data_IF_055040696902
#
_entry.id   IF_055040696902
#
_cell.length_a   1.000
_cell.length_b   1.000
_cell.length_c   1.000
_cell.angle_alpha   90.00
_cell.angle_beta   90.00
_cell.angle_gamma   90.00
#
_symmetry.space_group_name_H-M   'P 1'
#
loop_
_entity.id
_entity.type
_entity.pdbx_description
1 polymer ?
#
# COMPACT_ATOMS: atom_id res chain seq x y z
N UNK A 1 -1.02 46.88 -40.31
CA UNK A 1 0.30 47.52 -40.13
C UNK A 1 0.67 47.74 -38.90
N UNK A 2 1.32 46.11 -38.80
CA UNK A 2 2.93 45.96 -38.92
C UNK A 2 3.89 46.26 -37.81
N UNK A 3 4.02 45.41 -36.62
CA UNK A 3 5.47 44.64 -36.46
C UNK A 3 6.42 45.66 -36.64
N UNK A 4 7.59 45.68 -35.85
CA UNK A 4 8.32 44.56 -35.59
C UNK A 4 9.66 44.85 -34.73
N UNK A 5 9.83 43.76 -33.54
CA UNK A 5 11.28 42.78 -33.11
C UNK A 5 11.54 44.19 -31.79
N UNK A 6 12.33 43.39 -31.22
CA UNK A 6 13.24 41.87 -30.81
C UNK A 6 13.31 41.87 -29.66
N UNK A 7 13.23 40.33 -29.40
CA UNK A 7 14.30 39.56 -29.15
C UNK A 7 15.13 39.62 -27.82
N UNK A 8 14.70 39.63 -26.40
CA UNK A 8 15.54 38.78 -25.41
C UNK A 8 15.32 37.77 -24.27
N UNK A 9 15.26 36.64 -25.38
CA UNK A 9 15.50 35.28 -23.94
C UNK A 9 14.59 35.11 -22.71
N UNK A 10 13.71 33.83 -22.73
CA UNK A 10 13.03 33.45 -21.85
C UNK A 10 14.25 32.40 -21.46
N UNK A 11 14.52 32.76 -20.05
CA UNK A 11 15.40 31.67 -18.75
C UNK A 11 14.84 32.00 -17.59
N UNK A 12 14.38 30.51 -17.67
CA UNK A 12 13.26 30.64 -16.16
C UNK A 12 12.16 29.98 -16.83
N UNK A 13 12.21 28.21 -16.89
CA UNK A 13 11.57 27.03 -17.06
C UNK A 13 12.16 26.03 -16.42
N UNK A 14 12.14 25.73 -15.64
CA UNK A 14 11.34 24.56 -14.81
C UNK A 14 12.67 23.21 -14.56
N UNK A 15 13.33 23.58 -13.56
CA UNK A 15 14.02 22.34 -12.97
C UNK A 15 12.82 21.15 -12.26
N UNK A 16 12.54 20.36 -13.74
CA UNK A 16 12.45 19.16 -13.24
C UNK A 16 13.13 18.16 -12.39
N UNK A 17 12.79 18.33 -11.12
CA UNK A 17 14.05 17.32 -10.15
C UNK A 17 13.46 16.00 -10.42
N UNK A 18 13.94 15.28 -10.86
CA UNK A 18 13.97 13.87 -11.35
C UNK A 18 14.02 12.83 -9.87
N UNK A 19 12.78 12.41 -9.49
CA UNK A 19 12.73 11.38 -8.60
C UNK A 19 12.81 10.38 -8.80
N UNK A 20 13.77 9.50 -9.47
CA UNK A 20 13.74 8.34 -9.86
C UNK A 20 13.87 7.26 -8.55
N UNK A 21 12.43 6.84 -7.94
CA UNK A 21 12.63 5.74 -7.46
C UNK A 21 12.79 4.25 -7.65
N UNK A 22 13.82 3.43 -6.91
CA UNK A 22 14.53 2.45 -7.53
C UNK A 22 13.19 1.78 -8.05
N UNK A 23 13.72 0.68 -8.91
CA UNK A 23 13.25 -0.42 -8.84
C UNK A 23 13.13 -2.11 -8.04
N UNK A 24 11.34 -1.92 -8.30
CA UNK A 24 11.53 -3.22 -6.61
C UNK A 24 12.08 -4.36 -7.24
N UNK A 25 12.77 -4.91 -6.35
CA UNK A 25 13.75 -6.37 -6.35
C UNK A 25 12.27 -7.60 -6.44
N UNK A 26 12.63 -8.00 -7.67
CA UNK A 26 11.62 -9.37 -7.76
C UNK A 26 11.71 -10.28 -6.45
N UNK A 27 11.14 -10.41 -5.62
CA UNK A 27 10.97 -11.71 -4.56
C UNK A 27 10.28 -12.41 -5.02
N UNK A 28 10.25 -13.12 -5.92
CA UNK A 28 9.60 -14.77 -5.88
C UNK A 28 9.41 -15.66 -4.65
N UNK A 29 7.81 -15.76 -3.98
CA UNK A 29 6.84 -16.42 -3.40
C UNK A 29 6.32 -17.36 -4.33
N UNK A 30 7.13 -19.09 -4.07
CA UNK A 30 6.00 -20.05 -4.34
C UNK A 30 6.09 -20.56 -2.75
N UNK A 31 4.70 -20.66 -2.37
CA UNK A 31 3.94 -21.66 -1.44
C UNK A 31 3.38 -22.57 -2.05
N UNK A 32 3.97 -24.28 -1.88
CA UNK A 32 2.84 -25.19 -1.56
C UNK A 32 3.51 -26.25 -1.09
N UNK A 33 3.85 -26.82 -0.23
CA UNK A 33 2.43 -28.67 0.23
C UNK A 33 3.32 -29.42 -1.27
N UNK A 34 3.98 -30.22 -0.40
CA UNK A 34 4.26 -31.87 -0.95
C UNK A 34 4.64 -32.51 0.57
N UNK A 35 4.16 -32.43 1.51
CA UNK A 35 4.41 -33.79 2.37
C UNK A 35 4.26 -35.37 2.04
N UNK A 36 4.71 -36.55 2.44
CA UNK A 36 4.58 -37.50 1.73
C UNK A 36 5.83 -37.84 0.23
N UNK A 37 6.81 -38.05 0.63
CA UNK A 37 8.01 -39.26 -0.07
C UNK A 37 9.30 -38.92 0.40
N UNK A 38 9.21 -39.48 1.82
CA UNK A 38 11.21 -39.64 2.11
C UNK A 38 11.32 -40.13 3.46
N UNK A 39 10.63 -40.56 4.17
CA UNK A 39 10.79 -42.17 5.00
C UNK A 39 11.07 -43.47 4.62
N UNK A 40 11.88 -43.56 3.81
CA UNK A 40 12.59 -44.50 3.17
C UNK A 40 13.62 -44.17 2.67
N UNK A 41 14.22 -43.37 3.38
CA UNK A 41 15.93 -43.63 2.80
C UNK A 41 16.60 -42.56 3.91
N UNK A 42 16.92 -43.01 4.74
CA UNK A 42 17.39 -42.38 6.56
C UNK A 42 18.50 -43.85 6.88
N UNK A 43 18.65 -45.02 6.05
CA UNK A 43 19.64 -46.44 6.94
C UNK A 43 20.45 -46.27 5.94
N UNK A 44 20.63 -45.43 4.42
CA UNK A 44 21.82 -45.82 3.50
C UNK A 44 22.50 -44.36 3.27
N UNK A 45 22.84 -43.59 3.87
CA UNK A 45 24.10 -42.17 3.69
C UNK A 45 24.88 -42.16 4.61
N UNK A 46 24.70 -43.06 5.36
CA UNK A 46 26.30 -43.44 6.37
C UNK A 46 27.38 -43.97 6.02
N UNK A 47 27.36 -44.25 5.11
CA UNK A 47 28.72 -45.19 4.36
C UNK A 47 29.52 -45.01 3.00
N UNK A 48 28.67 -43.65 1.86
CA UNK A 48 29.22 -43.01 1.39
C UNK A 48 30.33 -41.99 1.92
N UNK A 49 30.53 -42.16 2.70
CA UNK A 49 31.52 -41.01 3.53
C UNK A 49 33.27 -41.41 2.81
N UNK A 50 33.46 -41.65 1.87
CA UNK A 50 34.88 -41.62 1.51
C UNK A 50 35.29 -41.37 -0.03
N UNK A 51 34.13 -41.31 -0.66
CA UNK A 51 34.55 -40.69 -2.40
C UNK A 51 33.66 -39.54 -2.86
N UNK A 52 33.63 -38.57 -2.35
CA UNK A 52 33.42 -37.31 -2.88
C UNK A 52 34.26 -35.94 -2.88
N UNK A 53 35.45 -36.19 -2.86
CA UNK A 53 36.22 -35.27 -2.75
C UNK A 53 36.85 -34.92 -4.09
N UNK A 54 36.64 -34.46 -5.10
CA UNK A 54 37.47 -33.77 -6.48
C UNK A 54 36.58 -32.82 -7.01
N UNK A 55 36.28 -31.17 -6.78
CA UNK A 55 35.49 -30.40 -7.28
C UNK A 55 34.83 -29.44 -6.48
N UNK A 56 34.73 -29.50 -5.15
CA UNK A 56 33.96 -28.41 -4.50
C UNK A 56 34.98 -27.42 -4.33
N UNK A 57 34.73 -26.18 -5.16
CA UNK A 57 35.48 -24.87 -4.94
C UNK A 57 36.20 -24.76 -3.56
N UNK A 58 37.53 -24.66 -3.13
CA UNK A 58 38.13 -24.05 -2.06
C UNK A 58 37.61 -23.19 -1.44
N UNK A 59 37.35 -22.03 -1.97
CA UNK A 59 36.85 -20.88 -1.61
C UNK A 59 35.36 -20.41 -0.83
N UNK A 60 34.22 -21.85 -1.69
CA UNK A 60 33.04 -22.37 -1.02
C UNK A 60 33.11 -22.77 0.25
N UNK A 61 34.07 -23.73 0.60
CA UNK A 61 34.02 -24.85 1.39
C UNK A 61 34.63 -23.61 2.66
N UNK A 62 35.51 -22.82 2.38
CA UNK A 62 36.18 -21.56 2.98
C UNK A 62 35.34 -21.21 3.94
N UNK A 63 34.20 -20.21 3.09
CA UNK A 63 33.07 -19.54 3.20
C UNK A 63 32.03 -20.40 4.20
N UNK A 64 31.62 -21.68 3.91
CA UNK A 64 30.81 -22.24 4.60
C UNK A 64 31.59 -22.47 5.95
N UNK A 65 32.76 -23.23 5.74
CA UNK A 65 33.37 -23.20 7.52
C UNK A 65 33.04 -21.98 8.08
N UNK A 66 33.40 -20.75 7.66
CA UNK A 66 33.59 -19.32 8.28
C UNK A 66 31.92 -18.91 8.70
N UNK A 67 31.15 -19.25 7.60
CA UNK A 67 29.37 -19.22 8.37
C UNK A 67 29.05 -20.32 9.40
N UNK A 68 29.36 -20.99 9.63
CA UNK A 68 29.13 -22.25 10.69
C UNK A 68 30.00 -21.70 11.62
N UNK A 69 31.13 -21.44 11.68
CA UNK A 69 32.17 -20.70 12.78
C UNK A 69 31.60 -19.77 13.31
N UNK A 70 30.88 -18.85 13.01
CA UNK A 70 30.37 -18.09 13.15
C UNK A 70 28.74 -17.92 13.85
N UNK A 71 28.61 -19.36 13.75
CA UNK A 71 26.96 -19.57 14.16
C UNK A 71 25.70 -19.35 13.57
N UNK A 72 25.97 -19.49 11.87
CA UNK A 72 24.65 -19.55 10.98
C UNK A 72 24.13 -20.74 10.84
N UNK A 73 22.96 -20.67 10.70
CA UNK A 73 22.73 -22.77 10.56
C UNK A 73 22.78 -23.07 9.27
N UNK A 74 22.16 -24.24 9.21
CA UNK A 74 22.88 -24.81 7.57
C UNK A 74 21.48 -24.76 6.82
N UNK A 75 20.62 -24.35 7.17
CA UNK A 75 19.19 -23.96 6.23
C UNK A 75 19.43 -22.48 5.95
N UNK A 76 20.11 -21.41 6.57
CA UNK A 76 20.25 -20.18 6.07
C UNK A 76 20.78 -20.01 5.32
N UNK A 77 22.14 -20.53 5.84
CA UNK A 77 23.49 -20.84 4.37
C UNK A 77 22.83 -21.23 3.35
N UNK A 78 22.58 -22.53 3.49
CA UNK A 78 21.76 -23.04 1.90
C UNK A 78 20.81 -22.30 1.07
N UNK A 79 19.59 -21.37 1.63
CA UNK A 79 19.22 -20.88 1.41
C UNK A 79 19.47 -19.39 0.77
N UNK A 80 20.55 -19.10 1.16
CA UNK A 80 21.30 -17.58 0.79
C UNK A 80 22.30 -17.73 -0.21
N UNK A 81 22.70 -18.36 -1.52
CA UNK A 81 23.18 -18.36 -2.24
C UNK A 81 24.41 -17.31 -2.33
N UNK A 82 24.06 -15.63 -2.24
CA UNK A 82 25.16 -14.90 -2.57
C UNK A 82 25.74 -14.70 -1.24
N UNK A 83 25.85 -15.46 -0.23
CA UNK A 83 26.80 -15.87 1.14
C UNK A 83 28.49 -16.41 0.35
N UNK A 84 28.16 -17.06 -0.69
CA UNK A 84 29.32 -17.28 -1.81
C UNK A 84 29.76 -16.56 -2.90
N UNK A 85 29.17 -15.74 -2.96
CA UNK A 85 29.67 -14.81 -4.17
C UNK A 85 30.38 -13.61 -3.33
N UNK A 86 30.17 -13.45 -1.70
CA UNK A 86 30.58 -12.40 -1.15
C UNK A 86 32.19 -12.45 -0.80
N UNK A 87 33.05 -12.10 -0.81
CA UNK A 87 34.60 -11.93 -1.23
C UNK A 87 34.62 -12.33 0.22
N UNK A 88 35.65 -13.40 0.43
CA UNK A 88 36.00 -14.12 2.47
C UNK A 88 36.04 -12.86 2.85
N UNK A 89 37.28 -11.83 2.98
CA UNK A 89 37.46 -11.40 4.04
C UNK A 89 36.11 -10.12 4.08
N UNK A 90 35.36 -9.85 3.35
CA UNK A 90 34.19 -9.01 3.28
C UNK A 90 33.24 -9.81 4.47
N UNK A 91 32.85 -11.18 4.00
CA UNK A 91 32.17 -11.85 4.76
C UNK A 91 32.57 -12.42 6.69
N UNK A 92 34.13 -12.56 6.53
CA UNK A 92 34.93 -12.43 7.64
C UNK A 92 34.42 -10.97 8.66
N UNK A 93 34.37 -9.84 8.45
CA UNK A 93 34.85 -8.68 8.76
C UNK A 93 33.54 -8.71 8.94
N UNK A 94 32.70 -8.59 8.14
CA UNK A 94 30.96 -8.79 7.95
C UNK A 94 30.35 -9.32 9.64
N UNK A 95 30.41 -10.63 9.90
CA UNK A 95 30.44 -11.33 10.48
C UNK A 95 30.72 -10.67 12.17
N UNK A 96 31.95 -10.46 12.18
CA UNK A 96 32.66 -9.99 12.99
C UNK A 96 31.72 -8.92 13.51
N UNK A 97 31.51 -7.98 12.38
CA UNK A 97 30.77 -6.48 13.11
C UNK A 97 29.32 -6.74 13.16
N UNK A 98 28.41 -7.90 12.99
CA UNK A 98 27.32 -8.65 13.29
C UNK A 98 27.11 -9.19 15.06
N UNK A 99 28.08 -9.48 15.19
CA UNK A 99 28.19 -10.06 17.13
C UNK A 99 28.11 -8.60 17.67
N UNK A 100 28.96 -7.42 17.26
CA UNK A 100 28.51 -6.79 18.16
C UNK A 100 27.31 -6.05 18.42
N UNK A 101 26.38 -6.51 17.13
CA UNK A 101 24.98 -6.29 17.75
C UNK A 101 24.56 -7.20 18.81
N UNK A 102 24.89 -8.22 19.39
CA UNK A 102 24.76 -8.91 20.37
C UNK A 102 23.29 -9.63 20.12
N UNK A 103 23.32 -10.37 18.67
CA UNK A 103 21.94 -11.32 18.17
C UNK A 103 21.77 -12.20 19.61
N UNK A 104 20.69 -12.34 19.42
CA UNK A 104 19.67 -13.28 20.40
C UNK A 104 20.27 -14.88 19.34
N UNK A 105 20.14 -14.69 17.82
CA UNK A 105 20.49 -15.94 16.69
C UNK A 105 21.32 -14.76 15.73
N UNK A 106 22.81 -15.13 15.00
CA UNK A 106 23.32 -14.31 14.14
C UNK A 106 22.00 -14.79 12.79
N UNK A 107 21.56 -15.32 12.50
CA UNK A 107 20.47 -16.06 11.66
C UNK A 107 19.60 -14.41 11.64
N UNK A 108 19.42 -13.39 12.53
CA UNK A 108 18.36 -12.40 12.76
C UNK A 108 18.92 -11.65 11.96
N UNK A 109 20.49 -11.18 11.59
CA UNK A 109 20.90 -10.10 11.53
C UNK A 109 21.80 -10.34 10.05
N UNK A 110 21.59 -11.36 9.24
CA UNK A 110 21.92 -12.08 8.17
C UNK A 110 22.18 -10.98 7.13
N UNK A 111 21.02 -10.24 6.57
CA UNK A 111 20.81 -9.52 5.39
C UNK A 111 21.53 -8.20 5.76
N UNK A 112 22.00 -8.04 7.19
CA UNK A 112 23.21 -7.13 7.15
C UNK A 112 24.15 -6.48 6.24
N UNK A 113 24.99 -8.08 6.27
CA UNK A 113 25.63 -8.39 5.71
C UNK A 113 26.09 -8.05 3.81
N UNK A 114 24.86 -7.67 3.25
CA UNK A 114 24.59 -7.05 2.26
C UNK A 114 25.08 -5.57 1.82
N UNK A 115 25.32 -5.18 2.76
CA UNK A 115 25.20 -3.52 2.75
C UNK A 115 27.05 -3.89 2.79
N UNK A 116 27.20 -2.52 1.99
CA UNK A 116 28.95 -2.47 1.51
C UNK A 116 29.40 -2.04 2.98
N UNK A 117 30.61 -2.32 3.11
CA UNK A 117 31.56 -2.76 4.59
C UNK A 117 31.59 -1.33 5.08
N UNK A 118 31.48 -0.26 4.73
CA UNK A 118 31.52 1.31 5.08
C UNK A 118 29.99 1.64 5.53
N UNK A 119 29.06 1.07 5.56
CA UNK A 119 27.65 1.31 5.70
C UNK A 119 27.87 0.42 7.00
N UNK A 120 27.59 -0.95 6.74
CA UNK A 120 27.72 -1.58 7.53
C UNK A 120 28.42 -1.16 9.16
N UNK A 121 29.73 -0.96 8.99
CA UNK A 121 30.57 -0.45 10.04
C UNK A 121 30.37 0.72 10.83
N UNK A 122 29.37 1.58 10.01
CA UNK A 122 28.37 3.00 10.42
C UNK A 122 27.53 2.34 11.39
N UNK A 123 26.09 1.62 10.53
CA UNK A 123 25.26 0.78 11.53
C UNK A 123 25.53 0.31 13.00
N UNK A 124 26.80 -0.42 12.57
CA UNK A 124 27.57 -1.17 14.00
C UNK A 124 27.54 -0.12 15.09
N UNK A 125 28.42 0.62 14.84
CA UNK A 125 29.15 1.76 15.48
C UNK A 125 28.03 2.61 15.97
N UNK A 126 26.57 3.17 15.58
CA UNK A 126 25.63 3.56 15.73
C UNK A 126 24.85 2.64 16.91
N UNK A 127 24.77 1.29 16.62
CA UNK A 127 24.02 0.24 17.24
C UNK A 127 24.39 0.55 18.97
N UNK A 128 25.50 -0.02 18.87
CA UNK A 128 26.35 0.04 20.22
C UNK A 128 26.38 1.10 20.76
N UNK A 129 26.67 2.32 20.71
CA UNK A 129 25.88 3.60 21.06
C UNK A 129 24.77 3.66 21.53
N UNK A 130 24.01 3.55 21.00
CA UNK A 130 22.57 3.29 21.21
C UNK A 130 22.04 2.26 21.92
N UNK A 131 22.53 1.34 22.25
CA UNK A 131 22.59 0.09 23.01
C UNK A 131 22.20 0.52 24.44
N UNK A 132 22.30 1.21 25.15
CA UNK A 132 21.95 1.70 26.29
C UNK A 132 20.44 2.11 26.44
N UNK A 133 19.90 3.01 25.22
CA UNK A 133 18.63 3.31 25.38
C UNK A 133 17.63 2.32 24.34
N UNK A 134 18.18 2.01 23.85
CA UNK A 134 16.75 1.28 23.14
C UNK A 134 17.02 -0.10 23.52
N UNK A 135 15.69 -0.52 24.07
CA UNK A 135 15.30 -1.93 24.61
C UNK A 135 15.62 -3.17 23.85
N UNK A 136 16.44 -4.37 24.52
CA UNK A 136 17.16 -5.13 23.73
C UNK A 136 18.21 -5.02 23.32
N UNK A 137 18.63 -3.79 23.03
CA UNK A 137 20.11 -3.56 22.80
C UNK A 137 20.24 -3.34 21.49
N UNK A 138 19.06 -3.46 20.71
CA UNK A 138 19.31 -3.06 19.35
C UNK A 138 17.57 -2.94 18.47
N UNK A 139 18.23 -1.91 17.72
CA UNK A 139 16.84 -2.00 16.77
C UNK A 139 15.64 -2.85 16.21
N UNK A 140 16.86 -3.93 15.74
CA UNK A 140 15.96 -4.92 14.98
C UNK A 140 15.37 -5.53 15.94
N UNK A 141 15.40 -5.77 17.19
CA UNK A 141 14.28 -6.36 18.36
C UNK A 141 14.00 -5.59 18.91
N UNK A 142 14.23 -4.54 19.12
CA UNK A 142 12.81 -3.17 19.72
C UNK A 142 12.13 -3.53 18.63
N UNK A 143 12.13 -3.18 17.36
CA UNK A 143 10.94 -3.48 16.21
C UNK A 143 10.48 -4.97 15.95
N UNK A 144 10.75 -5.57 16.18
CA UNK A 144 10.58 -7.91 16.43
C UNK A 144 9.61 -7.71 17.34
N UNK A 145 9.55 -7.19 18.87
CA UNK A 145 9.12 -7.36 19.63
C UNK A 145 7.82 -6.45 19.79
N UNK A 146 7.97 -4.99 19.59
CA UNK A 146 6.71 -4.22 19.42
C UNK A 146 5.62 -4.69 17.87
N UNK A 147 6.13 -5.22 17.33
CA UNK A 147 5.46 -5.23 15.92
C UNK A 147 5.15 -6.67 16.15
N UNK A 148 5.58 -7.65 16.83
CA UNK A 148 5.00 -9.10 17.29
C UNK A 148 5.94 -10.05 15.98
N UNK A 149 7.01 -9.36 15.29
CA UNK A 149 7.30 -9.75 13.95
C UNK A 149 8.24 -10.97 14.36
N UNK A 150 9.18 -11.91 13.24
CA UNK A 150 10.20 -12.44 13.38
C UNK A 150 11.15 -11.30 13.34
N UNK A 151 12.92 -11.57 13.89
CA UNK A 151 13.72 -10.38 14.26
C UNK A 151 14.55 -10.95 12.60
N UNK A 152 14.18 -11.61 11.83
CA UNK A 152 14.41 -11.77 10.21
C UNK A 152 13.79 -11.04 9.30
N UNK A 153 12.37 -11.30 9.63
CA UNK A 153 11.23 -10.10 8.93
C UNK A 153 11.43 -8.72 9.22
N UNK A 154 11.76 -8.65 10.73
CA UNK A 154 11.96 -6.61 10.64
C UNK A 154 13.26 -6.21 10.25
N UNK A 155 14.29 -7.24 10.59
CA UNK A 155 15.92 -6.83 9.50
C UNK A 155 15.55 -6.68 8.06
N UNK A 156 14.92 -7.91 7.83
CA UNK A 156 14.43 -7.25 6.29
C UNK A 156 13.73 -6.55 5.79
N UNK A 157 12.79 -6.24 6.77
CA UNK A 157 12.06 -4.47 6.69
C UNK A 157 12.59 -3.33 6.83
N UNK A 158 13.62 -3.70 7.58
CA UNK A 158 14.33 -1.84 8.13
C UNK A 158 15.52 -2.18 6.75
N UNK A 159 15.72 -3.01 6.21
CA UNK A 159 16.68 -3.01 4.80
C UNK A 159 16.08 -2.48 4.07
N UNK A 160 14.62 -2.32 3.85
CA UNK A 160 13.76 -1.55 2.92
C UNK A 160 13.87 -0.25 2.78
N UNK A 161 13.09 0.55 4.68
CA UNK A 161 13.42 1.69 4.94
C UNK A 161 14.43 1.92 5.89
N UNK A 162 15.70 2.15 5.14
CA UNK A 162 17.18 1.90 6.07
C UNK A 162 16.88 3.08 6.93
N UNK A 163 16.62 4.46 6.72
CA UNK A 163 16.06 5.19 8.13
C UNK A 163 15.93 4.69 8.97
N UNK A 164 15.30 3.28 9.19
CA UNK A 164 14.73 2.80 10.41
C UNK A 164 16.16 2.69 11.54
N UNK A 165 17.24 2.50 11.22
CA UNK A 165 18.68 2.15 10.99
C UNK A 165 19.40 3.72 11.97
N UNK A 166 18.78 4.91 11.04
CA UNK A 166 19.76 5.79 11.24
C UNK A 166 19.62 7.12 11.99
N UNK A 167 18.12 7.38 11.90
CA UNK A 167 16.92 8.33 12.37
C UNK A 167 17.64 8.57 14.24
N UNK A 168 17.05 9.39 14.76
CA UNK A 168 17.81 9.56 15.94
C UNK A 168 16.35 8.11 16.74
N UNK A 169 16.98 7.47 17.80
CA UNK A 169 16.17 6.59 18.28
C UNK A 169 15.14 7.04 19.46
N UNK A 170 15.20 7.87 20.04
CA UNK A 170 14.07 8.83 20.60
C UNK A 170 13.33 9.01 20.24
N UNK A 171 13.10 9.80 18.97
CA UNK A 171 12.35 10.23 18.01
C UNK A 171 11.82 9.14 16.87
N UNK A 172 11.98 8.14 17.09
CA UNK A 172 11.53 6.96 16.37
C UNK A 172 10.33 6.16 17.53
N UNK A 173 10.77 6.03 18.78
CA UNK A 173 9.90 5.80 19.76
C UNK A 173 9.39 6.75 20.13
N UNK A 174 9.47 7.82 20.36
CA UNK A 174 8.34 8.79 21.05
C UNK A 174 7.29 8.77 19.61
N UNK A 175 7.85 9.08 18.30
CA UNK A 175 6.50 8.60 17.35
C UNK A 175 5.71 7.65 18.00
N UNK A 176 6.37 6.40 17.82
CA UNK A 176 5.71 4.88 18.18
C UNK A 176 5.02 4.99 18.88
N UNK A 177 5.54 5.29 20.12
CA UNK A 177 4.35 6.01 21.62
C UNK A 177 3.16 6.34 21.46
N UNK A 178 3.46 7.30 20.66
CA UNK A 178 2.30 8.66 20.40
C UNK A 178 0.96 8.00 19.50
N UNK A 179 1.70 7.02 18.97
CA UNK A 179 0.39 5.88 17.51
C UNK A 179 -0.05 5.10 18.88
N UNK A 180 0.65 4.75 19.40
CA UNK A 180 0.00 3.54 20.32
C UNK A 180 -0.90 4.33 21.23
N UNK A 181 -0.55 5.07 21.82
CA UNK A 181 -1.44 5.98 23.24
C UNK A 181 -3.00 6.25 22.57
N UNK A 182 -2.56 7.19 20.99
CA UNK A 182 -3.52 7.06 20.39
C UNK A 182 -4.77 6.18 19.67
N UNK A 183 -4.14 5.13 20.32
CA UNK A 183 -5.13 3.75 19.43
C UNK A 183 -4.92 3.44 17.68
N UNK A 184 -3.47 4.05 17.31
CA UNK A 184 -3.41 3.72 16.07
C UNK A 184 -3.06 2.52 15.70
N UNK A 185 -3.67 1.88 14.25
CA UNK A 185 -3.92 0.22 14.56
C UNK A 185 -2.02 0.01 14.15
N UNK A 186 -1.54 -1.09 15.43
CA UNK A 186 0.38 -1.45 14.71
C UNK A 186 0.23 -1.97 13.34
N UNK A 187 -0.77 -2.96 12.84
CA UNK A 187 -0.18 -3.31 11.46
C UNK A 187 -0.69 -2.34 10.65
N UNK A 188 -1.32 -1.21 10.63
CA UNK A 188 -1.17 0.08 10.15
C UNK A 188 0.10 0.79 9.71
N UNK A 189 0.30 0.98 11.11
CA UNK A 189 1.74 1.21 11.55
C UNK A 189 2.71 0.65 10.52
N UNK A 190 3.33 -1.07 10.62
CA UNK A 190 3.76 -1.37 10.35
C UNK A 190 3.58 -1.45 8.38
N UNK A 191 2.52 -1.23 8.18
CA UNK A 191 2.96 -1.06 6.52
C UNK A 191 3.60 0.51 5.80
N UNK A 192 3.70 1.41 7.21
CA UNK A 192 3.86 2.46 6.58
C UNK A 192 4.93 3.03 7.12
N UNK A 193 6.04 2.85 6.90
CA UNK A 193 7.41 3.09 8.06
C UNK A 193 7.31 4.76 7.56
N UNK A 194 7.25 5.10 6.75
CA UNK A 194 7.36 6.34 6.20
C UNK A 194 6.76 7.23 7.63
N UNK A 195 5.97 7.04 8.47
CA UNK A 195 5.46 7.58 9.37
C UNK A 195 6.54 8.46 10.31
N UNK A 196 7.62 7.48 10.67
CA UNK A 196 8.53 7.72 11.59
C UNK A 196 9.55 8.68 10.25
N UNK A 197 8.99 9.37 9.38
CA UNK A 197 9.56 10.33 8.68
C UNK A 197 9.48 11.71 9.44
N UNK A 198 8.35 12.14 9.94
CA UNK A 198 7.72 13.40 10.43
C UNK A 198 7.87 13.99 11.98
N UNK A 199 7.79 14.96 12.02
CA UNK A 199 7.86 15.60 13.45
C UNK A 199 7.06 15.14 14.10
N UNK A 200 7.15 14.82 15.43
CA UNK A 200 6.14 14.16 16.85
C UNK A 200 5.05 15.30 16.49
N UNK A 201 5.01 16.98 16.70
CA UNK A 201 4.53 17.76 16.38
C UNK A 201 3.73 17.81 15.18
N UNK A 202 3.73 17.00 14.35
CA UNK A 202 3.00 17.78 13.14
C UNK A 202 2.38 16.30 13.26
N UNK A 203 2.57 15.09 13.97
CA UNK A 203 1.72 13.78 14.13
C UNK A 203 0.92 14.57 15.26
N UNK A 204 1.21 15.34 16.29
CA UNK A 204 0.60 15.07 17.38
C UNK A 204 -0.94 16.58 16.90
N UNK A 205 -1.01 17.49 16.12
CA UNK A 205 -1.58 18.56 15.55
C UNK A 205 -2.87 17.40 15.06
N UNK A 206 -2.23 16.58 14.11
CA UNK A 206 -3.34 15.97 12.93
C UNK A 206 -3.66 14.87 14.09
N UNK A 207 -3.22 13.74 15.14
CA UNK A 207 -4.05 13.43 15.93
C UNK A 207 -5.03 14.22 16.21
N UNK A 208 -5.15 15.24 17.44
CA UNK A 208 -5.98 16.08 17.71
C UNK A 208 -7.40 16.35 16.69
N UNK A 209 -6.95 16.83 15.65
CA UNK A 209 -7.72 17.24 14.73
C UNK A 209 -8.53 16.01 14.55
N UNK A 210 -7.85 14.55 13.91
CA UNK A 210 -8.94 13.03 13.52
C UNK A 210 -9.80 12.62 14.77
N UNK A 211 -9.01 13.18 15.98
CA UNK A 211 -9.58 12.70 17.43
C UNK A 211 -11.20 14.03 17.91
N UNK A 212 -11.14 14.66 17.42
CA UNK A 212 -12.07 15.89 17.19
C UNK A 212 -13.22 15.59 16.69
N UNK A 213 -12.71 15.19 15.22
CA UNK A 213 -13.68 14.58 14.35
C UNK A 213 -14.17 13.08 14.26
N UNK A 214 -13.78 12.84 15.39
CA UNK A 214 -14.02 11.01 15.70
C UNK A 214 -13.78 10.42 14.60
N UNK A 215 -12.72 10.57 13.84
CA UNK A 215 -12.36 9.53 12.69
C UNK A 215 -11.34 9.01 13.05
N UNK A 216 -11.45 7.81 12.84
CA UNK A 216 -10.75 6.90 12.92
C UNK A 216 -9.20 7.11 12.38
N UNK A 217 -7.62 7.40 13.30
CA UNK A 217 -6.64 7.97 12.95
C UNK A 217 -6.05 6.65 11.43
N UNK A 218 -5.22 7.07 10.96
CA UNK A 218 -4.52 5.91 10.07
C UNK A 218 -3.12 6.76 9.60
N UNK A 219 -1.91 6.47 9.25
CA UNK A 219 -0.29 6.51 9.45
C UNK A 219 -0.53 8.06 8.28
N UNK A 220 -0.63 7.00 7.07
CA UNK A 220 -0.74 8.14 6.09
C UNK A 220 -1.32 9.68 6.17
N UNK A 221 -2.73 9.60 7.39
CA UNK A 221 -3.13 11.22 7.38
C UNK A 221 -2.41 11.62 7.73
N UNK A 222 -1.34 11.44 8.76
CA UNK A 222 -0.13 12.05 9.34
C UNK A 222 0.39 13.09 8.22
N UNK A 223 1.21 12.37 7.36
CA UNK A 223 2.18 12.63 6.09
C UNK A 223 1.69 13.14 5.17
N UNK A 224 0.27 13.01 4.62
CA UNK A 224 -0.31 14.05 3.17
C UNK A 224 -0.41 15.16 3.55
N UNK A 225 -0.37 15.92 2.67
CA UNK A 225 -0.19 17.13 2.37
C UNK A 225 -1.80 18.12 3.24
N UNK A 226 -1.59 19.52 4.00
CA UNK A 226 -2.84 19.53 4.41
C UNK A 226 -4.17 19.33 4.19
N UNK A 227 -4.40 20.31 1.93
CA UNK A 227 -5.55 19.96 1.76
C UNK A 227 -6.30 18.77 1.41
N UNK A 228 -5.23 17.73 1.46
CA UNK A 228 -5.64 16.15 1.05
C UNK A 228 -5.73 15.90 3.17
N UNK A 229 -5.50 16.25 3.73
CA UNK A 229 -6.06 15.78 4.89
C UNK A 229 -7.25 16.52 5.51
N UNK A 230 -7.45 17.76 4.95
CA UNK A 230 -8.69 18.39 5.16
C UNK A 230 -10.27 17.87 4.86
N UNK A 231 -9.52 18.13 3.10
CA UNK A 231 -10.97 16.88 2.15
C UNK A 231 -11.06 15.42 2.89
N UNK A 232 -9.91 15.07 3.37
CA UNK A 232 -10.57 13.81 4.11
C UNK A 232 -10.99 14.30 5.14
N UNK A 233 -10.85 14.88 6.52
CA UNK A 233 -11.86 15.04 7.21
C UNK A 233 -13.60 15.16 7.13
N UNK A 234 -13.78 16.50 6.09
CA UNK A 234 -14.66 16.89 5.84
C UNK A 234 -15.84 15.70 4.99
N UNK A 235 -15.12 14.75 4.06
CA UNK A 235 -15.41 13.84 3.04
C UNK A 235 -15.89 13.04 4.59
N UNK A 236 -15.26 12.45 5.46
CA UNK A 236 -15.87 11.69 6.49
C UNK A 236 -16.97 11.71 7.45
N UNK A 237 -16.62 13.37 7.88
CA UNK A 237 -17.89 14.05 8.19
C UNK A 237 -19.14 14.31 7.88
N UNK A 238 -19.13 14.35 6.48
CA UNK A 238 -20.57 14.76 5.66
C UNK A 238 -20.67 13.19 5.40
N UNK A 239 -20.09 12.60 5.16
CA UNK A 239 -20.34 10.98 4.77
C UNK A 239 -21.27 10.45 6.44
N UNK A 240 -20.72 10.96 7.64
CA UNK A 240 -21.11 10.35 8.86
C UNK A 240 -22.68 11.27 9.53
N UNK A 241 -22.91 12.27 8.56
CA UNK A 241 -24.04 13.33 8.27
C UNK A 241 -24.96 12.31 7.95
N UNK A 242 -24.68 12.07 6.74
CA UNK A 242 -25.61 11.34 5.77
C UNK A 242 -26.15 9.89 5.95
N UNK A 243 -25.42 9.04 6.47
CA UNK A 243 -25.51 7.68 6.86
C UNK A 243 -26.37 7.89 8.58
N UNK A 244 -25.96 8.71 9.53
CA UNK A 244 -26.89 8.84 10.70
C UNK A 244 -26.76 7.38 11.70
N UNK A 245 -25.69 7.09 11.75
CA UNK A 245 -25.53 5.14 11.97
C UNK A 245 -25.52 4.18 11.42
N UNK A 246 -26.08 4.35 9.65
CA UNK A 246 -26.48 3.06 9.49
C UNK A 246 -24.97 2.80 8.49
N UNK A 247 -25.37 1.87 8.22
CA UNK A 247 -24.65 1.31 7.02
C UNK A 247 -24.86 1.64 5.78
N UNK A 248 -23.95 2.16 5.15
CA UNK A 248 -23.91 2.16 3.19
C UNK A 248 -25.43 1.12 2.47
N UNK A 249 -25.75 0.31 3.40
CA UNK A 249 -26.67 -1.31 2.80
C UNK A 249 -28.32 -0.56 3.23
N UNK A 250 -27.95 -0.06 4.54
CA UNK A 250 -29.25 -0.15 5.80
C UNK A 250 -29.53 1.68 4.90
N UNK A 251 -28.64 2.53 4.60
CA UNK A 251 -29.02 3.99 3.85
C UNK A 251 -29.56 3.44 3.01
N UNK A 252 -29.15 2.80 1.84
CA UNK A 252 -29.70 2.27 0.43
C UNK A 252 -31.14 1.81 0.54
N UNK A 253 -31.57 1.09 1.35
CA UNK A 253 -32.49 0.25 1.48
C UNK A 253 -33.63 1.36 2.10
N UNK A 254 -33.14 2.23 3.25
CA UNK A 254 -34.35 3.66 3.70
C UNK A 254 -34.57 3.88 2.50
N UNK A 255 -33.41 4.91 1.76
CA UNK A 255 -33.34 5.43 0.65
C UNK A 255 -34.45 5.14 -0.46
N UNK A 256 -33.92 3.95 -1.10
CA UNK A 256 -34.55 3.44 -1.91
C UNK A 256 -36.17 2.73 -1.77
N UNK A 257 -36.56 2.80 -0.67
CA UNK A 257 -37.58 2.35 0.46
C UNK A 257 -37.99 0.86 0.07
N UNK A 258 -36.79 0.18 -0.08
CA UNK A 258 -36.87 -1.50 -0.14
C UNK A 258 -35.93 -2.47 0.85
N UNK A 259 -36.55 -3.37 1.31
CA UNK A 259 -36.21 -4.27 1.96
C UNK A 259 -34.03 -4.57 2.40
N UNK A 260 -33.57 -4.33 3.38
CA UNK A 260 -32.59 -5.09 3.54
C UNK A 260 -31.93 -5.98 2.89
N UNK A 261 -32.66 -7.43 3.11
CA UNK A 261 -32.62 -8.31 2.07
C UNK A 261 -32.00 -8.28 0.11
N UNK A 262 -32.80 -7.34 -0.14
CA UNK A 262 -33.04 -7.08 -1.54
C UNK A 262 -31.59 -6.27 -2.07
N UNK A 263 -31.46 -5.24 -1.47
CA UNK A 263 -29.79 -4.63 -1.27
C UNK A 263 -28.94 -5.71 -1.07
N UNK A 264 -29.00 -6.82 0.25
CA UNK A 264 -27.90 -7.53 0.55
C UNK A 264 -27.95 -8.22 -0.96
N UNK A 265 -28.62 -9.16 -1.41
CA UNK A 265 -28.99 -9.79 -2.98
C UNK A 265 -28.25 -8.65 -4.09
N UNK A 266 -28.42 -7.84 -4.12
CA UNK A 266 -28.02 -6.96 -5.73
C UNK A 266 -26.24 -6.43 -5.21
N UNK A 267 -25.75 -6.65 -3.53
CA UNK A 267 -24.67 -6.08 -3.15
C UNK A 267 -23.80 -7.70 -3.53
N UNK A 268 -23.76 -8.46 -3.28
CA UNK A 268 -23.39 -10.49 -3.70
C UNK A 268 -23.31 -10.11 -5.16
N UNK A 269 -23.90 -9.48 -6.14
CA UNK A 269 -23.67 -9.74 -7.36
C UNK A 269 -22.75 -8.57 -8.11
N UNK A 270 -22.97 -7.18 -7.14
CA UNK A 270 -22.14 -5.92 -7.36
C UNK A 270 -21.62 -5.32 -6.02
N UNK A 271 -20.69 -5.67 -5.34
CA UNK A 271 -20.05 -5.31 -4.14
C UNK A 271 -19.70 -3.77 -4.74
N UNK A 272 -19.47 -3.45 -5.60
CA UNK A 272 -18.98 -1.56 -6.09
C UNK A 272 -20.03 -0.81 -5.30
N UNK A 273 -21.52 -1.31 -5.24
CA UNK A 273 -22.85 -0.47 -5.18
C UNK A 273 -22.07 0.17 -3.53
N UNK A 274 -21.62 -0.78 -2.47
CA UNK A 274 -21.41 -0.22 -0.94
C UNK A 274 -20.09 0.13 -1.02
N UNK A 275 -19.37 0.37 -1.71
CA UNK A 275 -17.93 0.81 -1.94
C UNK A 275 -17.92 2.49 -2.40
N UNK A 276 -19.06 2.64 -2.48
CA UNK A 276 -19.13 4.20 -3.22
C UNK A 276 -19.26 5.22 -1.90
N UNK A 277 -18.57 6.53 -1.88
CA UNK A 277 -18.70 7.16 -1.12
C UNK A 277 -20.15 7.96 -0.68
N UNK A 278 -20.51 7.94 0.54
CA UNK A 278 -22.20 8.40 0.54
C UNK A 278 -22.59 9.45 0.35
N UNK A 279 -21.94 10.81 0.46
CA UNK A 279 -21.73 11.86 0.14
C UNK A 279 -22.68 11.95 -1.72
N UNK A 280 -21.25 10.92 -2.68
CA UNK A 280 -21.97 10.57 -4.06
C UNK A 280 -22.76 9.40 -4.23
N UNK A 281 -23.35 9.45 -3.21
CA UNK A 281 -24.40 7.91 -3.32
C UNK A 281 -25.85 9.11 -3.16
N UNK A 282 -25.62 9.97 -2.22
CA UNK A 282 -26.68 10.70 -2.05
C UNK A 282 -26.95 11.80 -3.24
N UNK A 283 -25.82 11.99 -3.46
CA UNK A 283 -25.90 13.25 -4.93
C UNK A 283 -26.75 12.41 -6.21
N UNK A 284 -26.42 11.05 -6.46
CA UNK A 284 -26.55 10.53 -7.52
C UNK A 284 -28.26 10.27 -7.02
N UNK A 285 -28.53 9.85 -5.88
CA UNK A 285 -29.75 9.00 -6.01
C UNK A 285 -30.71 10.31 -5.54
N UNK A 286 -30.83 11.43 -5.13
CA UNK A 286 -31.52 12.55 -5.27
C UNK A 286 -31.52 13.05 -6.66
N UNK A 287 -30.70 13.09 -7.69
CA UNK A 287 -30.99 13.59 -8.90
C UNK A 287 -31.70 12.29 -9.61
N UNK A 288 -31.17 10.99 -9.60
CA UNK A 288 -32.43 10.18 -10.26
C UNK A 288 -34.08 9.99 -9.74
N UNK A 289 -33.96 10.31 -8.36
CA UNK A 289 -35.15 10.03 -7.82
C UNK A 289 -36.02 11.22 -7.97
N UNK A 290 -34.96 13.17 -8.40
CA UNK A 290 -36.02 14.32 -8.84
C UNK A 290 -36.50 14.29 -10.21
N UNK A 291 -35.74 13.01 -11.12
CA UNK A 291 -36.43 13.02 -12.50
C UNK A 291 -36.45 12.13 -12.96
N UNK A 292 -37.76 11.44 -12.01
CA UNK A 292 -38.57 10.18 -11.62
C UNK A 292 -38.56 8.81 -12.00
N UNK A 293 -37.21 8.41 -11.86
CA UNK A 293 -36.72 7.01 -12.15
C UNK A 293 -37.01 6.44 -10.83
N UNK A 294 -37.86 5.81 -10.83
CA UNK A 294 -38.10 4.52 -9.62
C UNK A 294 -37.10 3.74 -9.23
N UNK A 295 -37.01 3.20 -7.87
CA UNK A 295 -36.23 2.82 -7.06
C UNK A 295 -36.45 0.77 -7.67
N UNK A 296 -36.96 0.56 -8.34
CA UNK A 296 -36.62 -1.14 -9.26
C UNK A 296 -35.69 -0.44 -10.58
N UNK A 297 -36.16 0.62 -11.07
CA UNK A 297 -34.86 0.56 -12.28
C UNK A 297 -33.74 1.56 -11.90
N UNK A 298 -33.40 1.89 -10.37
CA UNK A 298 -32.17 1.82 -9.85
C UNK A 298 -31.41 1.40 -9.45
N UNK A 299 -32.14 0.20 -8.94
CA UNK A 299 -31.47 -1.02 -8.49
C UNK A 299 -31.34 -1.73 -9.84
N UNK A 300 -31.97 -2.39 -10.81
CA UNK A 300 -31.94 -2.89 -11.98
C UNK A 300 -30.74 -2.39 -12.63
N UNK A 301 -30.37 -1.44 -12.57
CA UNK A 301 -28.84 -1.02 -13.08
C UNK A 301 -27.64 -0.21 -12.27
N UNK A 302 -27.17 -1.11 -11.12
CA UNK A 302 -26.27 -0.64 -10.08
C UNK A 302 -25.16 0.34 -10.85
N UNK A 303 -24.73 0.00 -11.80
CA UNK A 303 -23.61 0.21 -12.22
C UNK A 303 -23.83 2.29 -12.53
N UNK A 304 -25.26 2.26 -12.39
CA UNK A 304 -25.42 4.40 -12.43
C UNK A 304 -24.39 4.63 -10.90
N UNK A 305 -24.24 4.41 -9.80
CA UNK A 305 -23.42 4.47 -9.40
C UNK A 305 -21.77 4.95 -9.18
N UNK A 306 -21.48 4.17 -10.06
CA UNK A 306 -19.65 4.79 -10.81
C UNK A 306 -20.05 5.51 -11.50
N UNK A 307 -20.49 5.99 -12.18
CA UNK A 307 -20.56 7.30 -13.13
C UNK A 307 -20.51 8.60 -12.04
N UNK A 308 -20.04 9.91 -12.61
CA UNK A 308 -20.17 11.03 -11.89
C UNK A 308 -21.36 11.79 -12.32
N UNK A 309 -21.74 12.31 -11.22
CA UNK A 309 -23.00 12.93 -11.37
C UNK A 309 -23.40 14.59 -12.56
N UNK A 310 -22.00 14.39 -13.05
CA UNK A 310 -21.56 15.36 -14.11
C UNK A 310 -22.13 14.82 -15.42
N UNK A 311 -21.23 13.93 -15.51
CA UNK A 311 -21.89 12.76 -16.39
C UNK A 311 -22.97 12.08 -17.14
N UNK A 312 -23.64 11.98 -15.81
CA UNK A 312 -25.39 11.47 -15.73
C UNK A 312 -26.21 12.57 -16.14
N UNK A 313 -26.02 13.61 -15.59
CA UNK A 313 -26.77 14.95 -16.03
C UNK A 313 -26.27 15.33 -17.71
N UNK A 314 -25.22 15.49 -17.81
CA UNK A 314 -24.87 15.73 -19.36
C UNK A 314 -25.02 14.88 -20.39
N UNK A 315 -25.43 13.60 -20.28
CA UNK A 315 -26.30 12.87 -21.16
C UNK A 315 -27.83 12.80 -21.15
N UNK A 316 -28.23 13.02 -19.91
CA UNK A 316 -29.99 13.44 -19.45
C UNK A 316 -30.58 14.09 -20.31
N UNK A 317 -29.50 15.45 -20.45
CA UNK A 317 -30.11 16.52 -21.40
C UNK A 317 -29.94 16.45 -23.16
N UNK A 318 -28.50 15.80 -23.40
CA UNK A 318 -28.21 15.31 -24.62
C UNK A 318 -29.23 14.12 -24.92
N UNK A 319 -29.75 13.22 -24.29
CA UNK A 319 -30.96 12.45 -25.08
C UNK A 319 -32.12 12.97 -25.08
N UNK A 320 -32.53 13.81 -24.01
CA UNK A 320 -33.70 14.56 -23.69
C UNK A 320 -34.09 15.63 -25.07
N UNK A 321 -32.73 16.37 -25.58
CA UNK A 321 -32.61 17.46 -26.43
C UNK A 321 -33.00 16.92 -27.48
N UNK A 322 -32.81 15.48 -28.08
CA UNK A 322 -32.86 14.43 -29.09
C UNK A 322 -34.27 13.98 -29.19
N UNK A 323 -35.16 14.12 -28.46
CA UNK A 323 -36.33 13.42 -28.20
C UNK A 323 -36.17 12.10 -27.95
N UNK A 324 -35.43 11.66 -26.90
CA UNK A 324 -34.76 9.99 -26.69
C UNK A 324 -34.96 9.51 -25.46
N UNK A 325 -35.44 8.09 -25.52
CA UNK A 325 -35.42 7.72 -24.21
C UNK A 325 -34.22 7.93 -23.24
N UNK A 326 -34.25 8.64 -22.15
CA UNK A 326 -33.85 8.37 -20.91
C UNK A 326 -34.07 7.76 -19.72
N UNK A 327 -33.77 6.53 -20.72
CA UNK A 327 -33.19 5.43 -19.71
C UNK A 327 -31.96 5.12 -19.04
N UNK A 328 -31.87 4.71 -17.32
CA UNK A 328 -30.58 4.48 -16.96
C UNK A 328 -30.11 3.43 -17.51
N UNK A 329 -30.20 2.70 -18.17
CA UNK A 329 -29.65 1.78 -19.04
C UNK A 329 -28.62 2.42 -20.07
N UNK A 330 -29.39 3.54 -20.82
CA UNK A 330 -28.80 4.10 -21.87
C UNK A 330 -27.74 5.47 -21.17
N UNK A 331 -28.03 5.76 -19.85
CA UNK A 331 -27.58 7.03 -19.51
C UNK A 331 -25.67 6.66 -18.78
N UNK A 332 -26.07 5.02 -18.54
CA UNK A 332 -24.61 3.73 -17.78
C UNK A 332 -24.00 3.38 -18.98
N UNK A 333 -24.20 3.78 -20.33
CA UNK A 333 -23.65 3.15 -21.46
C UNK A 333 -22.05 3.65 -21.80
N UNK A 334 -21.16 2.39 -22.18
CA UNK A 334 -19.50 2.88 -21.97
C UNK A 334 -19.58 3.82 -23.23
N UNK A 335 -18.30 4.69 -23.01
CA UNK A 335 -18.42 5.93 -24.61
C UNK A 335 -18.81 5.42 -25.35
N UNK A 336 -18.42 4.43 -26.18
CA UNK A 336 -18.36 3.69 -27.89
C UNK A 336 -19.93 3.79 -27.70
N UNK A 337 -20.62 3.26 -27.00
CA UNK A 337 -21.94 2.59 -27.27
C UNK A 337 -23.06 4.01 -26.92
N UNK A 338 -22.63 4.19 -26.37
CA UNK A 338 -23.35 5.68 -25.64
C UNK A 338 -23.16 6.48 -27.39
N UNK A 339 -21.76 6.89 -27.69
CA UNK A 339 -21.91 7.85 -28.92
C UNK A 339 -22.70 7.21 -30.24
N UNK A 340 -22.76 5.76 -30.31
CA UNK A 340 -23.82 4.90 -31.55
C UNK A 340 -25.23 5.53 -30.97
N UNK A 341 -25.78 5.38 -29.92
CA UNK A 341 -26.99 5.47 -29.58
C UNK A 341 -27.06 6.98 -29.84
N UNK A 342 -26.52 8.08 -29.59
CA UNK A 342 -26.52 9.59 -29.93
C UNK A 342 -26.61 9.82 -31.62
N UNK A 343 -25.71 9.16 -32.40
CA UNK A 343 -25.78 9.01 -33.85
C UNK A 343 -27.37 8.58 -34.36
N UNK A 344 -27.61 7.66 -33.63
CA UNK A 344 -28.85 7.00 -34.36
C UNK A 344 -30.43 8.18 -33.69
N UNK A 345 -30.72 8.46 -32.51
CA UNK A 345 -31.17 9.76 -32.33
C UNK A 345 -30.86 11.35 -33.36
N UNK A 346 -29.66 11.29 -33.68
CA UNK A 346 -29.15 12.16 -34.24
C UNK A 346 -30.29 12.37 -36.07
N UNK A 347 -29.95 11.01 -36.62
CA UNK A 347 -30.39 10.57 -37.73
C UNK A 347 -31.87 10.59 -37.54
N UNK A 348 -32.74 9.95 -36.32
CA UNK A 348 -33.91 9.95 -36.20
C UNK A 348 -34.78 11.20 -36.31
N UNK A 349 -34.77 12.26 -35.37
CA UNK A 349 -34.42 13.68 -34.80
C UNK A 349 -34.23 14.05 -36.48
N UNK A 350 -33.17 14.21 -36.98
CA UNK A 350 -33.21 14.56 -38.96
C UNK A 350 -34.23 14.41 -39.59
N UNK A 351 -34.61 13.39 -39.61
CA UNK A 351 -35.75 12.52 -40.72
C UNK A 351 -37.06 13.22 -40.16
N UNK A 352 -37.27 13.47 -39.02
CA UNK A 352 -38.46 13.66 -38.27
C UNK A 352 -38.77 15.37 -38.93
N UNK A 353 -37.45 16.12 -39.16
CA UNK A 353 -37.70 17.47 -39.51
C UNK A 353 -37.66 17.62 -40.63
N UNK A 354 -37.29 17.06 -41.46
CA UNK A 354 -37.24 17.33 -42.90
C UNK A 354 -38.81 16.65 -43.83
N UNK A 355 -39.43 15.69 -42.83
CA UNK A 355 -41.02 15.87 -43.17
C UNK A 355 -41.97 16.75 -43.01
N UNK A 356 -41.82 17.77 -42.47
CA UNK A 356 -42.68 18.63 -42.15
C UNK A 356 -41.88 19.94 -42.72
#
# INVERSE_FOLDING_TARGET
MNFLGMLVVNIFKTLKLSSSFGRPIKVHFSTKINEKKSKLKRDSLFENKTKLTNGFDSNKDEKYNECIKNGLTLNVISTNNWLYDMHIVHLRIGLKLLHKWKPRHIDDLLLLLQLPMTRLSYLTRKTMIESNIVPQGNRVYYFADNFEKKPQETCTYMMHYKFLFTRHFLTVDGIFKLLMENKVNKNDIWKDAWIFLYSPDQILQRLTRTKEANIIPKPWMFRCPEKVFDRTLTIKQENRVILNKDSTAQYLAKRLKVTENKIAYISLKYPTILRVNPTKLKEILDFLLSEGYNSSEILNVPRVFTHSISTLQDRLTEIRDLNGNASITNLCKNKSSYQELIGRLIIKTTKESTNL
#
